data_IF_903300460825
#
_entry.id   IF_903300460825
#
_cell.length_a   1.000
_cell.length_b   1.000
_cell.length_c   1.000
_cell.angle_alpha   90.00
_cell.angle_beta   90.00
_cell.angle_gamma   90.00
#
_symmetry.space_group_name_H-M   'P 1'
#
loop_
_entity.id
_entity.type
_entity.pdbx_description
1 polymer ?
#
# COMPACT_ATOMS: atom_id res chain seq x y z
N UNK A 1 -15.69 -9.35 25.22
CA UNK A 1 -14.63 -10.51 24.89
C UNK A 1 -14.20 -9.66 25.44
N UNK A 2 -13.11 -10.51 26.47
CA UNK A 2 -11.69 -9.78 26.55
C UNK A 2 -10.39 -10.31 25.42
N UNK A 3 -9.32 -9.63 25.33
CA UNK A 3 -8.42 -9.82 23.89
C UNK A 3 -7.62 -10.82 24.88
N UNK A 4 -7.85 -11.99 23.74
CA UNK A 4 -6.71 -13.30 24.51
C UNK A 4 -5.28 -12.54 24.61
N UNK A 5 -4.67 -13.16 25.28
CA UNK A 5 -3.05 -13.12 25.51
C UNK A 5 -1.96 -13.75 24.68
N UNK A 6 -2.33 -12.76 23.74
CA UNK A 6 -1.23 -13.08 22.60
C UNK A 6 0.37 -13.73 22.48
N UNK A 7 1.21 -12.33 23.35
CA UNK A 7 2.10 -12.84 24.02
C UNK A 7 3.10 -13.42 25.04
N UNK A 8 2.03 -14.21 25.97
CA UNK A 8 2.58 -14.42 27.16
C UNK A 8 1.71 -15.39 27.91
N UNK A 9 0.66 -16.66 26.92
CA UNK A 9 0.39 -17.55 27.63
C UNK A 9 0.93 -18.57 26.85
N UNK A 10 0.58 -19.51 27.27
CA UNK A 10 0.56 -21.27 26.70
C UNK A 10 -0.41 -21.23 25.38
N UNK A 11 -1.46 -20.43 25.23
CA UNK A 11 -2.13 -20.44 24.14
C UNK A 11 -2.45 -19.50 23.27
N UNK A 12 -1.38 -18.65 23.90
CA UNK A 12 -0.82 -17.56 22.93
C UNK A 12 -0.73 -18.13 21.26
N UNK A 13 0.24 -19.27 20.70
CA UNK A 13 0.50 -19.54 19.28
C UNK A 13 -1.07 -19.53 18.95
N UNK A 14 -1.95 -20.65 19.78
CA UNK A 14 -3.25 -20.73 19.26
C UNK A 14 -3.72 -19.51 18.92
N UNK A 15 -3.97 -18.85 19.45
CA UNK A 15 -4.93 -17.65 19.23
C UNK A 15 -3.95 -16.61 18.50
N UNK A 16 -2.83 -17.05 17.93
CA UNK A 16 -2.22 -15.85 17.19
C UNK A 16 -2.07 -16.04 15.71
N UNK A 17 -2.65 -17.98 15.68
CA UNK A 17 -2.81 -18.52 14.13
C UNK A 17 -3.61 -18.21 13.04
N UNK A 18 -5.30 -17.86 13.67
CA UNK A 18 -6.33 -17.34 12.89
C UNK A 18 -5.65 -15.55 12.40
N UNK A 19 -4.63 -14.52 13.20
CA UNK A 19 -4.57 -13.53 13.07
C UNK A 19 -3.09 -13.55 11.75
N UNK A 20 -2.57 -14.53 12.01
CA UNK A 20 -1.47 -14.42 11.00
C UNK A 20 -1.97 -14.89 9.70
N UNK A 21 -2.73 -16.68 9.51
CA UNK A 21 -3.63 -16.55 8.36
C UNK A 21 -4.54 -15.14 7.73
N UNK A 22 -5.01 -14.09 8.46
CA UNK A 22 -5.57 -12.94 7.54
C UNK A 22 -4.68 -12.12 7.29
N UNK A 23 -3.39 -11.87 7.79
CA UNK A 23 -2.55 -11.30 7.37
C UNK A 23 -1.42 -11.98 5.61
N UNK A 24 -1.37 -13.11 6.17
CA UNK A 24 -0.50 -13.77 5.29
C UNK A 24 -1.39 -14.18 3.67
N UNK A 25 -2.86 -14.11 4.21
CA UNK A 25 -3.88 -14.39 3.11
C UNK A 25 -3.54 -12.46 2.07
N UNK A 26 -3.79 -11.54 3.02
CA UNK A 26 -4.32 -10.32 2.60
C UNK A 26 -2.92 -9.93 1.91
N UNK A 27 -1.89 -10.42 2.19
CA UNK A 27 -0.90 -10.00 1.54
C UNK A 27 -0.43 -10.68 0.53
N UNK A 28 -1.13 -12.16 0.25
CA UNK A 28 -1.06 -13.17 -1.02
C UNK A 28 -1.84 -12.25 -2.18
N UNK A 29 -2.98 -12.00 -1.36
CA UNK A 29 -4.35 -11.01 -2.50
C UNK A 29 -3.58 -9.50 -2.87
N UNK A 30 -2.90 -8.99 -1.97
CA UNK A 30 -1.91 -7.72 -2.34
C UNK A 30 -1.07 -7.95 -3.20
N UNK A 31 -0.55 -9.22 -3.57
CA UNK A 31 0.98 -9.00 -4.46
C UNK A 31 -0.10 -9.57 -6.10
N UNK A 32 -0.99 -10.10 -5.80
CA UNK A 32 -1.28 -10.78 -6.78
C UNK A 32 -2.41 -9.61 -7.70
N UNK A 33 -2.91 -8.54 -6.86
CA UNK A 33 -3.54 -7.72 -7.52
C UNK A 33 -2.50 -6.47 -8.17
N UNK A 34 -1.67 -6.50 -7.68
CA UNK A 34 -0.75 -5.38 -8.08
C UNK A 34 0.62 -6.07 -9.40
N UNK A 35 0.41 -7.36 -9.32
CA UNK A 35 0.89 -7.54 -10.46
C UNK A 35 2.46 -7.86 -10.67
N UNK A 36 3.28 -7.57 -9.11
CA UNK A 36 4.52 -7.74 -9.53
C UNK A 36 5.09 -6.61 -8.08
N UNK A 37 6.26 -6.42 -8.05
CA UNK A 37 6.91 -5.97 -6.86
C UNK A 37 6.64 -4.23 -7.15
N UNK A 38 6.01 -3.87 -6.52
CA UNK A 38 6.25 -1.92 -6.79
C UNK A 38 7.56 -1.80 -7.13
N UNK A 39 7.49 -1.22 -8.81
CA UNK A 39 8.58 -0.53 -9.12
C UNK A 39 9.62 0.26 -7.98
N UNK A 40 10.66 0.27 -7.43
CA UNK A 40 11.52 0.72 -6.58
C UNK A 40 10.87 2.43 -6.75
N UNK A 41 10.36 3.00 -5.98
CA UNK A 41 9.86 3.94 -5.97
C UNK A 41 10.29 5.20 -4.94
N UNK A 42 11.49 5.83 -5.45
CA UNK A 42 12.32 7.03 -4.92
C UNK A 42 11.60 8.62 -5.70
N UNK A 43 12.26 9.74 -4.83
CA UNK A 43 11.71 11.30 -5.34
C UNK A 43 12.74 11.21 -6.67
N UNK A 44 13.75 10.58 -6.79
CA UNK A 44 14.74 10.33 -8.27
C UNK A 44 13.57 9.81 -9.33
N UNK A 45 13.31 8.90 -9.03
CA UNK A 45 12.52 7.96 -9.77
C UNK A 45 11.23 8.18 -10.20
N UNK A 46 10.65 8.99 -9.46
CA UNK A 46 9.20 9.29 -9.18
C UNK A 46 8.80 11.21 -9.84
N UNK A 47 9.61 11.87 -9.94
CA UNK A 47 9.71 13.24 -10.17
C UNK A 47 9.83 13.47 -11.73
N UNK A 48 10.80 12.54 -12.26
CA UNK A 48 10.49 13.19 -14.04
C UNK A 48 9.66 12.09 -14.49
N UNK A 49 9.09 10.83 -13.95
CA UNK A 49 7.57 10.46 -14.64
C UNK A 49 6.71 11.62 -14.89
N UNK A 50 6.05 11.57 -13.17
CA UNK A 50 5.63 12.76 -12.76
C UNK A 50 5.16 14.17 -13.83
N UNK A 51 6.71 14.72 -13.77
CA UNK A 51 6.93 15.52 -14.43
C UNK A 51 6.53 15.30 -16.15
N UNK A 52 6.79 14.20 -16.42
CA UNK A 52 6.45 14.17 -18.14
C UNK A 52 5.12 13.93 -18.11
N UNK A 53 4.46 12.98 -17.72
CA UNK A 53 3.30 12.41 -17.82
C UNK A 53 1.66 14.28 -17.50
N UNK A 54 2.46 14.85 -16.48
CA UNK A 54 1.83 15.80 -16.57
C UNK A 54 1.94 17.08 -16.98
N UNK A 55 3.27 17.53 -17.91
CA UNK A 55 3.30 18.35 -18.71
C UNK A 55 2.64 18.76 -20.11
N UNK A 56 2.14 19.89 -20.40
CA UNK A 56 1.74 20.97 -19.53
C UNK A 56 0.20 20.69 -18.10
N UNK A 57 0.40 21.08 -17.09
CA UNK A 57 -0.50 20.56 -16.23
C UNK A 57 -1.61 21.71 -15.99
N UNK A 58 -1.18 23.15 -16.03
CA UNK A 58 -2.11 23.51 -16.45
C UNK A 58 -1.64 25.05 -17.73
N UNK A 59 -2.47 25.06 -18.35
CA UNK A 59 -2.14 25.41 -19.73
C UNK A 59 -1.86 27.12 -19.31
N UNK A 60 -0.76 27.76 -20.02
CA UNK A 60 -0.11 29.09 -20.22
C UNK A 60 -0.82 29.95 -19.85
N UNK A 61 -2.57 29.88 -20.18
CA UNK A 61 -3.38 31.07 -20.66
C UNK A 61 -4.41 30.37 -19.69
N UNK A 62 -5.02 31.33 -19.19
CA UNK A 62 -6.44 30.54 -18.46
C UNK A 62 -7.63 31.13 -19.42
N UNK A 63 -9.00 30.31 -18.73
CA UNK A 63 -9.90 30.60 -19.53
C UNK A 63 -10.72 31.87 -19.21
N UNK A 64 -10.26 32.54 -17.97
CA UNK A 64 -10.76 33.95 -17.38
C UNK A 64 -11.96 33.40 -16.94
N UNK A 65 -12.55 34.36 -16.11
CA UNK A 65 -14.00 34.31 -15.18
C UNK A 65 -14.88 33.47 -15.91
N UNK A 66 -15.33 32.64 -15.29
CA UNK A 66 -16.56 31.99 -16.00
C UNK A 66 -17.57 31.93 -15.01
#
# INVERSE_FOLDING_TARGET
MPVPPLAGSTTGPDALRPLLDTVLTALTEGARRRDGPLPAGGPDTVTPRTRTALTPLIPDQGTGAH
#
